data_IF_241466432115
#
_entry.id   IF_241466432115
#
_cell.length_a   1.000
_cell.length_b   1.000
_cell.length_c   1.000
_cell.angle_alpha   90.00
_cell.angle_beta   90.00
_cell.angle_gamma   90.00
#
_symmetry.space_group_name_H-M   'P 1'
#
loop_
_entity.id
_entity.type
_entity.pdbx_description
1 polymer ?
#
# COMPACT_ATOMS: atom_id res chain seq x y z
N UNK A 1 51.96 -11.67 -17.50
CA UNK A 1 50.60 -12.40 -17.95
C UNK A 1 50.23 -12.77 -16.64
N UNK A 2 50.98 -13.63 -15.14
CA UNK A 2 50.18 -13.99 -13.93
C UNK A 2 49.92 -12.94 -13.12
N UNK A 3 50.10 -11.95 -13.34
CA UNK A 3 49.63 -10.33 -12.65
C UNK A 3 48.10 -10.24 -12.88
N UNK A 4 47.99 -10.13 -14.05
CA UNK A 4 46.51 -10.12 -14.59
C UNK A 4 45.19 -10.84 -13.85
N UNK A 5 45.53 -11.95 -14.41
CA UNK A 5 44.48 -12.93 -13.19
C UNK A 5 44.62 -13.17 -11.94
N UNK A 6 45.69 -12.91 -11.18
CA UNK A 6 45.03 -12.44 -9.71
C UNK A 6 44.41 -11.52 -9.29
N UNK A 7 44.06 -10.20 -9.81
CA UNK A 7 43.44 -9.06 -10.00
C UNK A 7 42.24 -9.16 -9.90
N UNK A 8 42.20 -10.05 -11.74
CA UNK A 8 40.70 -10.43 -11.93
C UNK A 8 39.82 -11.35 -10.99
N UNK A 9 40.50 -12.29 -10.05
CA UNK A 9 40.33 -13.25 -9.33
C UNK A 9 40.20 -12.82 -7.83
N UNK A 10 41.14 -11.04 -7.62
CA UNK A 10 40.93 -10.97 -6.59
C UNK A 10 39.27 -9.69 -6.51
N UNK A 11 39.18 -9.18 -7.73
CA UNK A 11 37.68 -8.35 -8.00
C UNK A 11 36.42 -9.10 -8.21
N UNK A 12 36.47 -10.49 -8.56
CA UNK A 12 35.82 -11.61 -8.97
C UNK A 12 35.36 -12.49 -7.07
N UNK A 13 36.08 -12.29 -6.38
CA UNK A 13 36.20 -12.69 -4.87
C UNK A 13 35.56 -11.33 -4.30
N UNK A 14 35.59 -10.52 -4.65
CA UNK A 14 35.05 -8.73 -4.05
C UNK A 14 33.68 -8.74 -4.48
N UNK A 15 33.08 -9.21 -5.66
CA UNK A 15 32.05 -9.54 -5.84
C UNK A 15 31.13 -10.00 -5.34
N UNK A 16 31.68 -11.06 -5.04
CA UNK A 16 31.16 -12.45 -4.28
C UNK A 16 30.37 -11.96 -3.07
N UNK A 17 31.38 -11.18 -1.96
CA UNK A 17 31.18 -11.33 -0.78
C UNK A 17 29.87 -9.69 -0.91
N UNK A 18 29.99 -8.78 -1.72
CA UNK A 18 28.88 -8.08 -1.42
C UNK A 18 26.97 -8.16 -1.88
N UNK A 19 27.10 -9.57 -2.48
CA UNK A 19 25.81 -10.10 -3.15
C UNK A 19 24.69 -10.90 -2.24
N UNK A 20 25.17 -11.35 -0.25
CA UNK A 20 24.68 -11.54 1.31
C UNK A 20 24.17 -10.38 1.65
N UNK A 21 23.00 -10.07 0.97
CA UNK A 21 21.60 -9.27 1.09
C UNK A 21 20.90 -10.38 2.09
N UNK A 22 21.03 -9.54 3.57
CA UNK A 22 20.83 -10.62 4.88
C UNK A 22 19.30 -9.98 4.35
N UNK A 23 18.03 -10.94 3.75
CA UNK A 23 16.52 -11.22 3.78
C UNK A 23 16.72 -12.11 5.25
N UNK A 24 16.29 -11.54 5.90
CA UNK A 24 15.77 -11.85 7.27
C UNK A 24 14.23 -12.04 7.71
N UNK A 25 14.01 -13.61 7.28
CA UNK A 25 12.66 -14.00 7.85
C UNK A 25 12.82 -14.72 9.08
N UNK A 26 12.30 -14.36 9.94
CA UNK A 26 11.49 -15.49 11.39
C UNK A 26 10.98 -16.40 11.57
N UNK A 27 10.85 -17.57 11.71
CA UNK A 27 10.13 -18.51 11.00
C UNK A 27 9.18 -18.17 12.87
N UNK A 28 9.39 -18.05 13.79
CA UNK A 28 8.82 -17.73 14.89
C UNK A 28 7.64 -17.09 14.59
N UNK A 29 7.86 -15.69 14.11
CA UNK A 29 7.19 -14.57 13.58
C UNK A 29 5.72 -14.83 12.99
N UNK A 30 5.62 -16.17 11.90
CA UNK A 30 4.87 -16.43 11.69
C UNK A 30 3.15 -16.45 12.83
N UNK A 31 3.63 -17.21 13.80
CA UNK A 31 2.40 -17.13 14.79
C UNK A 31 1.85 -15.91 15.10
N UNK A 32 2.22 -14.67 15.05
CA UNK A 32 2.40 -13.31 15.47
C UNK A 32 0.92 -13.02 13.88
N UNK A 33 1.49 -13.47 13.06
CA UNK A 33 0.60 -13.05 11.88
C UNK A 33 -0.90 -14.43 11.22
N UNK A 34 -0.44 -15.52 12.31
CA UNK A 34 -1.94 -16.04 12.06
C UNK A 34 -2.68 -15.48 13.16
N UNK A 35 -3.49 -14.70 13.04
CA UNK A 35 -4.82 -14.31 13.49
C UNK A 35 -6.02 -15.32 13.69
N UNK A 36 -6.73 -15.80 14.54
CA UNK A 36 -7.94 -16.58 14.41
C UNK A 36 -8.77 -16.20 13.36
N UNK A 37 -9.20 -16.54 12.31
CA UNK A 37 -10.67 -16.16 11.13
C UNK A 37 -11.94 -15.61 11.87
N UNK A 38 -11.96 -15.74 12.88
CA UNK A 38 -12.70 -14.83 13.69
C UNK A 38 -12.56 -13.76 14.16
N UNK A 39 -12.01 -12.94 13.52
CA UNK A 39 -11.20 -11.73 14.66
C UNK A 39 -12.61 -11.19 14.07
N UNK A 40 -13.60 -10.35 15.23
CA UNK A 40 -14.77 -9.79 14.83
C UNK A 40 -14.39 -8.55 14.37
N UNK A 41 -14.62 -8.73 13.35
CA UNK A 41 -14.17 -6.91 12.17
C UNK A 41 -15.43 -6.15 12.02
N UNK A 42 -16.79 -6.17 13.22
CA UNK A 42 -17.67 -5.76 13.73
C UNK A 42 -17.76 -4.48 13.58
N UNK A 43 -18.25 -3.87 12.58
CA UNK A 43 -18.54 -2.18 13.05
C UNK A 43 -18.83 -1.75 14.08
N UNK A 44 -19.35 -2.49 14.81
CA UNK A 44 -19.62 -2.73 16.70
C UNK A 44 -18.71 -1.72 17.49
N UNK A 45 -17.47 -2.45 17.00
CA UNK A 45 -16.15 -2.39 17.79
C UNK A 45 -15.21 -1.76 16.97
N UNK A 46 -15.46 -0.82 15.93
CA UNK A 46 -14.95 0.14 14.87
C UNK A 46 -14.53 1.41 15.52
N UNK A 47 -13.39 1.99 15.39
CA UNK A 47 -13.14 3.17 16.12
C UNK A 47 -12.91 4.24 15.20
N UNK A 48 -13.87 5.36 15.16
CA UNK A 48 -13.41 6.34 14.10
C UNK A 48 -12.46 7.14 13.92
N UNK A 49 -12.10 7.52 12.77
CA UNK A 49 -10.82 8.51 12.70
C UNK A 49 -11.24 8.86 11.47
N UNK A 50 -10.36 10.78 11.24
CA UNK A 50 -10.52 11.47 10.15
C UNK A 50 -9.34 10.49 8.76
N UNK A 51 -9.53 9.89 7.61
CA UNK A 51 -10.89 11.00 7.25
C UNK A 51 -12.13 9.81 6.81
N UNK A 52 -12.24 8.89 7.86
CA UNK A 52 -13.24 8.14 7.41
C UNK A 52 -14.80 8.55 7.41
N UNK A 53 -15.80 8.05 6.91
CA UNK A 53 -16.64 8.27 6.01
C UNK A 53 -17.93 7.60 6.65
N UNK A 54 -19.18 7.93 7.15
CA UNK A 54 -19.97 7.71 7.91
C UNK A 54 -21.32 8.13 6.97
N UNK A 55 -22.11 7.42 7.10
CA UNK A 55 -23.48 7.57 6.28
C UNK A 55 -24.49 7.26 8.19
N UNK A 56 -25.46 7.80 7.89
CA UNK A 56 -26.28 7.79 9.07
C UNK A 56 -27.89 7.90 8.86
N UNK A 57 -28.23 7.27 9.23
CA UNK A 57 -30.21 6.60 9.10
C UNK A 57 -30.86 7.13 10.47
N UNK A 58 -32.13 8.04 9.74
CA UNK A 58 -32.65 8.52 10.82
C UNK A 58 -33.86 8.40 10.20
N UNK A 59 -35.37 7.57 10.66
CA UNK A 59 -36.12 7.62 9.90
C UNK A 59 -37.61 8.94 10.17
N UNK A 60 -36.70 9.77 11.33
CA UNK A 60 -37.73 10.42 11.97
C UNK A 60 -37.13 11.99 11.37
N UNK A 61 -36.32 12.19 11.12
CA UNK A 61 -35.27 13.53 10.61
C UNK A 61 -35.17 13.17 9.46
N UNK A 62 -36.05 13.85 8.02
CA UNK A 62 -35.49 13.50 6.88
C UNK A 62 -33.99 14.42 6.32
N UNK A 63 -33.94 15.34 7.32
CA UNK A 63 -32.44 16.49 6.76
C UNK A 63 -31.56 15.69 7.35
N UNK A 64 -31.20 14.42 7.77
CA UNK A 64 -30.17 14.18 8.65
C UNK A 64 -30.31 12.09 8.05
N UNK A 65 -31.18 11.93 7.10
CA UNK A 65 -31.33 10.65 6.92
C UNK A 65 -30.76 10.55 5.75
N UNK A 66 -29.82 9.42 5.27
CA UNK A 66 -29.20 9.05 4.58
C UNK A 66 -27.76 10.20 4.06
N UNK A 67 -27.49 10.84 4.79
CA UNK A 67 -26.46 12.03 4.65
C UNK A 67 -25.25 11.19 5.21
N UNK A 68 -24.58 11.39 3.91
CA UNK A 68 -22.91 10.79 4.26
C UNK A 68 -22.19 12.27 4.46
N UNK A 69 -21.18 11.45 5.98
CA UNK A 69 -20.31 12.82 6.59
C UNK A 69 -19.08 11.83 6.11
N UNK A 70 -18.09 12.93 6.37
CA UNK A 70 -16.86 12.78 6.28
C UNK A 70 -16.33 13.36 7.54
N UNK A 71 -15.45 12.36 8.32
CA UNK A 71 -14.64 12.64 10.18
C UNK A 71 -13.47 13.90 9.02
N UNK A 72 -13.93 15.20 9.68
CA UNK A 72 -12.67 16.36 9.67
C UNK A 72 -11.44 15.97 10.00
N UNK A 73 -10.24 16.30 9.65
CA UNK A 73 -9.38 16.56 10.68
C UNK A 73 -9.53 16.88 11.73
N UNK A 74 -10.33 17.69 12.23
CA UNK A 74 -10.65 18.30 13.59
C UNK A 74 -11.19 16.93 14.36
N UNK A 75 -11.79 15.82 13.91
CA UNK A 75 -12.52 14.60 14.76
C UNK A 75 -13.90 15.01 14.52
N UNK A 76 -14.76 16.14 13.67
CA UNK A 76 -16.02 16.08 14.07
C UNK A 76 -16.31 16.07 12.40
N UNK A 77 -18.05 15.74 12.66
CA UNK A 77 -18.79 15.87 11.72
C UNK A 77 -19.76 16.78 11.89
N UNK A 78 -20.65 17.49 10.60
CA UNK A 78 -21.59 18.77 10.99
C UNK A 78 -22.29 18.42 10.06
N UNK A 79 -23.72 18.61 10.78
CA UNK A 79 -25.18 18.97 10.12
C UNK A 79 -25.56 20.39 9.55
N UNK A 80 -25.94 20.70 9.14
CA UNK A 80 -27.21 21.76 9.16
C UNK A 80 -27.97 22.25 10.45
N UNK A 81 -28.65 21.09 10.49
CA UNK A 81 -29.83 21.07 11.29
C UNK A 81 -29.04 20.77 13.00
N UNK A 82 -28.03 20.12 13.38
CA UNK A 82 -27.57 19.43 14.42
C UNK A 82 -26.72 20.14 14.60
N UNK A 83 -26.10 20.33 14.34
CA UNK A 83 -24.62 21.64 14.18
C UNK A 83 -23.34 20.46 14.20
N UNK A 84 -22.25 20.63 14.95
CA UNK A 84 -21.17 20.05 15.06
C UNK A 84 -21.10 19.27 16.20
N UNK A 85 -20.75 17.99 15.75
CA UNK A 85 -20.66 16.75 16.44
C UNK A 85 -19.24 15.74 16.70
N UNK A 86 -18.25 15.80 17.77
CA UNK A 86 -17.51 15.32 17.64
C UNK A 86 -17.25 13.57 17.92
N UNK A 87 -16.67 12.69 16.89
CA UNK A 87 -16.97 11.40 17.01
C UNK A 87 -15.41 10.64 16.33
N UNK A 88 -14.34 11.52 16.47
CA UNK A 88 -13.03 10.73 16.81
C UNK A 88 -12.66 10.18 17.72
N UNK A 89 -12.32 8.97 17.81
CA UNK A 89 -12.10 7.80 18.72
C UNK A 89 -13.47 7.48 19.36
N UNK A 90 -14.11 7.52 18.92
CA UNK A 90 -15.75 6.70 19.25
C UNK A 90 -16.30 5.40 18.17
N UNK A 91 -17.05 4.92 18.92
CA UNK A 91 -17.64 3.57 17.83
C UNK A 91 -18.62 4.28 17.24
N UNK A 92 -19.51 3.88 15.93
CA UNK A 92 -20.91 4.06 14.99
C UNK A 92 -21.68 4.22 16.36
N UNK A 93 -21.52 2.76 16.99
CA UNK A 93 -23.03 2.93 18.01
C UNK A 93 -23.27 3.80 19.16
N UNK A 94 -21.48 4.27 19.83
CA UNK A 94 -21.75 5.67 20.74
C UNK A 94 -21.88 6.89 19.91
N UNK A 95 -21.67 7.20 18.56
CA UNK A 95 -22.07 8.18 18.19
C UNK A 95 -23.74 8.46 17.68
N UNK A 96 -24.20 7.07 17.01
CA UNK A 96 -25.34 6.81 17.35
C UNK A 96 -25.91 7.51 18.61
N UNK A 97 -25.89 7.65 19.62
CA UNK A 97 -26.81 7.47 20.51
C UNK A 97 -26.19 8.84 21.43
N UNK A 98 -24.87 9.32 20.87
CA UNK A 98 -25.32 10.75 20.73
C UNK A 98 -25.93 11.75 20.16
N UNK A 99 -26.13 11.47 18.86
CA UNK A 99 -27.05 12.01 17.87
C UNK A 99 -28.41 11.88 18.33
N UNK A 100 -28.53 10.71 18.92
CA UNK A 100 -30.35 10.37 19.66
C UNK A 100 -30.25 11.48 20.75
N UNK A 101 -29.22 11.78 21.61
CA UNK A 101 -29.72 12.36 22.47
C UNK A 101 -30.05 14.26 22.30
N UNK A 102 -28.90 14.56 21.03
CA UNK A 102 -28.99 16.06 20.67
C UNK A 102 -29.82 16.19 19.68
N UNK A 103 -31.01 15.30 19.15
CA UNK A 103 -32.18 15.41 18.05
C UNK A 103 -33.13 15.17 19.40
N UNK A 104 -33.36 14.60 20.11
CA UNK A 104 -34.55 14.48 21.36
C UNK A 104 -34.37 15.86 21.84
N UNK A 105 -33.31 16.66 22.33
CA UNK A 105 -33.62 17.38 22.63
C UNK A 105 -33.72 18.96 21.62
N UNK A 106 -33.62 18.69 20.47
CA UNK A 106 -33.83 20.07 19.20
C UNK A 106 -35.09 19.85 18.64
N UNK A 107 -35.51 19.13 18.40
CA UNK A 107 -37.09 17.92 17.44
C UNK A 107 -38.10 17.95 18.49
N UNK A 108 -37.69 17.85 19.71
CA UNK A 108 -38.99 17.31 20.89
C UNK A 108 -39.69 15.69 20.16
N UNK A 109 -38.87 15.21 19.55
CA UNK A 109 -39.67 13.52 18.84
C UNK A 109 -40.11 12.39 20.16
N UNK A 110 -41.29 12.40 19.63
CA UNK A 110 -41.93 11.57 20.75
C UNK A 110 -41.71 9.94 20.68
N UNK A 111 -41.37 9.24 21.11
CA UNK A 111 -40.97 7.92 20.99
C UNK A 111 -39.99 6.96 21.01
N UNK A 112 -39.60 6.14 20.87
CA UNK A 112 -38.43 5.41 19.96
C UNK A 112 -37.93 6.20 18.94
N UNK A 113 -36.63 6.78 18.32
CA UNK A 113 -35.96 7.21 17.39
C UNK A 113 -34.81 6.38 16.92
N UNK A 114 -34.77 5.12 16.46
CA UNK A 114 -33.80 4.51 16.10
C UNK A 114 -32.35 5.61 14.81
N UNK A 115 -31.90 5.96 15.45
CA UNK A 115 -30.68 6.11 14.51
C UNK A 115 -29.45 5.05 14.43
N UNK A 116 -28.87 4.57 13.01
CA UNK A 116 -28.33 4.28 13.05
C UNK A 116 -27.00 4.69 12.04
N UNK A 117 -25.78 4.33 13.07
CA UNK A 117 -24.45 4.81 11.63
C UNK A 117 -23.99 4.01 11.32
N UNK A 118 -23.51 4.18 10.16
CA UNK A 118 -22.91 3.11 9.18
C UNK A 118 -21.59 3.79 8.92
N UNK A 119 -19.95 3.19 9.32
CA UNK A 119 -18.87 3.10 8.31
C UNK A 119 -19.49 2.82 6.55
N UNK A 120 -18.98 3.63 5.67
CA UNK A 120 -19.54 3.26 4.41
C UNK A 120 -17.89 3.65 3.87
N UNK A 121 -16.99 4.14 3.94
CA UNK A 121 -15.72 4.03 3.54
C UNK A 121 -14.58 4.00 4.86
N UNK A 122 -13.61 3.16 5.09
CA UNK A 122 -12.41 3.24 6.17
C UNK A 122 -11.42 3.80 5.34
N UNK A 123 -11.43 5.40 5.36
CA UNK A 123 -10.32 5.80 4.96
C UNK A 123 -8.79 6.18 5.68
N UNK A 124 -9.14 5.70 6.77
CA UNK A 124 -8.16 6.14 7.72
C UNK A 124 -7.24 5.18 7.81
N UNK A 125 -7.67 4.03 7.69
CA UNK A 125 -6.93 2.79 7.98
C UNK A 125 -6.68 2.14 6.49
N UNK A 126 -4.89 1.73 6.69
CA UNK A 126 -4.00 1.69 5.55
C UNK A 126 -3.11 0.45 5.52
N UNK A 127 -2.75 -0.11 4.31
CA UNK A 127 -1.95 -1.24 4.27
C UNK A 127 -1.11 -0.54 3.34
N UNK A 128 0.30 -1.35 3.19
CA UNK A 128 0.98 -0.51 1.85
C UNK A 128 1.61 -1.86 1.40
N UNK A 129 1.30 -1.47 -0.36
CA UNK A 129 2.47 -2.49 -1.37
C UNK A 129 3.13 -2.13 -2.11
N UNK A 130 4.58 -2.26 -1.68
CA UNK A 130 5.58 -1.80 -2.46
C UNK A 130 6.26 -2.62 -2.95
N UNK A 131 7.43 -2.27 -3.85
CA UNK A 131 8.32 -2.94 -4.81
C UNK A 131 7.68 -3.43 -6.33
N UNK A 132 8.15 -4.83 -6.62
CA UNK A 132 8.02 -4.84 -7.62
C UNK A 132 6.33 -5.48 -8.07
N UNK A 133 5.21 -4.51 -8.03
CA UNK A 133 3.94 -4.74 -8.38
C UNK A 133 3.74 -3.85 -9.32
N UNK A 134 2.45 -3.78 -10.41
CA UNK A 134 2.02 -3.24 -10.94
C UNK A 134 1.40 -2.09 -10.98
N UNK A 135 1.18 -1.65 -9.59
CA UNK A 135 0.29 -0.16 -8.94
C UNK A 135 0.57 -0.41 -7.24
N UNK A 136 2.02 0.24 -7.02
CA UNK A 136 2.82 0.06 -5.63
C UNK A 136 1.79 1.43 -4.88
N UNK A 137 1.57 1.05 -4.24
CA UNK A 137 1.28 2.49 -3.03
C UNK A 137 0.49 1.70 -1.67
N UNK A 138 -0.05 2.81 -1.25
CA UNK A 138 -1.24 2.65 0.13
C UNK A 138 -2.66 2.08 -0.49
N UNK A 139 -3.19 1.11 0.15
CA UNK A 139 -3.95 0.80 -0.03
C UNK A 139 -4.99 1.13 1.09
N UNK A 140 -6.75 0.83 0.98
CA UNK A 140 -7.56 1.32 2.20
C UNK A 140 -7.77 -0.26 2.61
N UNK A 141 -7.36 -0.16 4.22
CA UNK A 141 -7.75 -1.75 4.96
C UNK A 141 -8.99 -1.63 5.13
N UNK A 142 -9.56 -2.95 4.79
CA UNK A 142 -11.31 -3.47 4.92
C UNK A 142 -11.31 -4.16 6.37
N UNK A 143 -10.51 -4.69 6.98
CA UNK A 143 -10.44 -5.65 8.05
C UNK A 143 -10.33 -7.41 7.95
N UNK A 144 -10.71 -7.47 6.47
CA UNK A 144 -10.31 -8.90 5.71
C UNK A 144 -9.19 -9.14 4.76
N UNK A 145 -8.28 -8.12 4.87
CA UNK A 145 -7.43 -7.99 3.30
C UNK A 145 -6.46 -9.42 4.17
N UNK A 146 -6.72 -10.04 2.86
CA UNK A 146 -5.01 -11.16 3.09
C UNK A 146 -3.83 -10.49 1.87
N UNK A 147 -2.97 -11.01 2.34
CA UNK A 147 -1.36 -11.01 1.64
C UNK A 147 -1.63 -11.53 -0.06
N UNK A 148 -2.11 -12.41 -0.27
CA UNK A 148 -2.72 -12.86 -1.52
C UNK A 148 -3.78 -11.38 -2.19
N UNK A 149 -4.85 -11.44 -1.66
CA UNK A 149 -5.66 -10.58 -2.04
C UNK A 149 -5.47 -8.99 -2.39
N UNK A 150 -4.07 -8.09 -1.49
CA UNK A 150 -3.84 -7.22 -1.48
C UNK A 150 -2.84 -7.41 -2.40
N UNK A 151 -2.01 -7.97 -2.83
CA UNK A 151 -1.46 -8.06 -3.80
C UNK A 151 -1.90 -8.35 -5.35
N UNK A 152 -2.72 -9.09 -4.76
CA UNK A 152 -3.90 -9.13 -6.49
C UNK A 152 -4.69 -6.97 -6.41
N UNK A 153 -4.91 -6.64 -5.29
CA UNK A 153 -5.25 -5.43 -5.71
C UNK A 153 -4.28 -4.91 -6.44
N UNK A 154 -2.69 -4.69 -6.06
CA UNK A 154 -1.91 -4.03 -6.49
C UNK A 154 -1.46 -4.60 -7.85
N UNK A 155 -2.39 -4.96 -8.31
CA UNK A 155 -2.15 -5.53 -9.94
C UNK A 155 -1.45 -6.64 -10.18
N UNK A 156 -1.14 -7.42 -8.88
CA UNK A 156 0.35 -8.46 -9.12
C UNK A 156 1.32 -8.37 -9.39
N UNK A 157 2.03 -8.96 -9.14
CA UNK A 157 3.53 -8.95 -9.51
C UNK A 157 3.91 -8.72 -10.32
N UNK A 158 5.15 -7.89 -10.95
CA UNK A 158 5.54 -7.55 -12.21
C UNK A 158 6.47 -9.00 -12.59
N UNK A 159 7.23 -9.10 -14.01
CA UNK A 159 7.95 -9.90 -14.60
C UNK A 159 9.42 -9.90 -13.73
N UNK A 160 9.64 -8.94 -12.82
CA UNK A 160 11.08 -8.50 -12.16
C UNK A 160 11.11 -9.12 -10.49
N UNK A 161 10.19 -9.32 -10.35
CA UNK A 161 9.72 -9.77 -8.82
C UNK A 161 9.75 -10.87 -8.84
N UNK A 162 10.73 -11.00 -7.28
CA UNK A 162 10.46 -12.15 -6.90
C UNK A 162 9.68 -13.07 -5.93
N UNK A 163 8.59 -13.35 -6.63
CA UNK A 163 7.75 -14.35 -6.21
C UNK A 163 7.41 -14.66 -5.01
N UNK A 164 8.61 -15.49 -4.88
CA UNK A 164 8.52 -16.91 -4.25
C UNK A 164 9.14 -16.16 -2.47
N UNK A 165 9.73 -14.64 -2.34
CA UNK A 165 10.32 -14.28 -1.08
C UNK A 165 9.59 -12.66 -0.53
N UNK A 166 8.34 -12.95 -1.29
CA UNK A 166 7.51 -11.90 -0.56
C UNK A 166 7.26 -11.44 0.77
N UNK A 167 7.65 -10.42 1.14
CA UNK A 167 7.91 -9.83 2.65
C UNK A 167 6.52 -9.35 2.80
N UNK A 168 6.13 -9.28 4.66
CA UNK A 168 4.94 -8.57 4.94
C UNK A 168 5.96 -8.16 6.34
N UNK A 169 5.86 -7.18 6.63
CA UNK A 169 6.97 -6.32 7.42
C UNK A 169 5.27 -5.50 8.55
N UNK A 170 5.33 -6.11 9.34
CA UNK A 170 4.81 -5.37 10.50
C UNK A 170 5.19 -4.48 11.22
N UNK A 171 4.92 -3.43 11.29
CA UNK A 171 5.70 -2.18 12.12
C UNK A 171 5.19 -2.64 13.82
N UNK A 172 6.28 -2.13 14.70
CA UNK A 172 6.05 -2.47 15.86
C UNK A 172 5.80 -1.00 16.50
N UNK A 173 4.60 -0.98 17.28
CA UNK A 173 3.99 0.75 17.71
C UNK A 173 5.06 0.93 18.85
N UNK A 174 5.70 0.37 19.30
CA UNK A 174 6.64 0.38 20.62
C UNK A 174 8.00 0.83 19.73
N UNK A 175 8.66 2.02 20.27
CA UNK A 175 10.03 2.79 20.16
C UNK A 175 11.09 1.06 20.39
N UNK A 176 11.69 1.38 19.39
CA UNK A 176 12.51 0.14 19.98
C UNK A 176 12.68 -1.51 20.13
N UNK A 177 11.38 -1.70 19.33
CA UNK A 177 11.05 -3.13 19.15
C UNK A 177 11.21 -3.36 17.55
N UNK A 178 11.84 -4.33 17.04
CA UNK A 178 12.30 -4.49 15.88
C UNK A 178 10.69 -4.96 14.96
N UNK A 179 10.73 -4.57 14.25
CA UNK A 179 9.60 -5.36 13.24
C UNK A 179 9.14 -6.49 13.47
N UNK A 180 8.30 -7.20 12.49
CA UNK A 180 7.91 -8.61 12.58
C UNK A 180 7.45 -8.79 10.76
N UNK A 181 9.09 -9.79 10.41
CA UNK A 181 8.76 -10.28 8.68
C UNK A 181 8.55 -11.47 9.00
N UNK A 182 7.94 -11.80 7.70
CA UNK A 182 6.90 -12.69 7.55
C UNK A 182 7.24 -12.94 6.16
N UNK A 183 7.77 -14.17 5.64
CA UNK A 183 8.23 -13.97 3.84
C UNK A 183 6.53 -15.00 3.64
N UNK A 184 6.25 -14.47 2.27
CA UNK A 184 5.48 -15.06 1.38
C UNK A 184 5.52 -15.62 0.30
N UNK A 185 5.24 -16.80 0.28
CA UNK A 185 5.54 -17.43 -1.50
C UNK A 185 4.02 -16.91 -2.19
N UNK A 186 4.08 -16.36 -2.80
CA UNK A 186 3.03 -16.04 -3.88
C UNK A 186 2.63 -16.80 -5.03
N UNK A 187 3.93 -16.87 -5.67
CA UNK A 187 3.86 -18.34 -6.64
C UNK A 187 2.80 -19.90 -6.22
N UNK A 188 3.64 -19.95 -5.18
CA UNK A 188 2.86 -21.31 -4.31
C UNK A 188 1.25 -21.21 -3.88
N UNK A 189 0.82 -20.12 -3.42
CA UNK A 189 -0.46 -19.31 -3.25
C UNK A 189 -1.05 -19.13 -4.28
N UNK A 190 -0.53 -18.67 -5.42
CA UNK A 190 -1.46 -18.60 -6.85
C UNK A 190 -1.31 -19.57 -7.57
N UNK A 191 -0.59 -20.35 -8.04
CA UNK A 191 -0.47 -21.46 -8.84
C UNK A 191 -1.22 -22.70 -8.26
N UNK A 192 -0.39 -22.96 -6.93
CA UNK A 192 -0.62 -24.33 -6.55
C UNK A 192 -1.93 -24.63 -5.07
N UNK A 193 -2.51 -23.39 -5.60
CA UNK A 193 -3.49 -23.09 -4.48
C UNK A 193 -3.04 -23.10 -2.69
N UNK A 194 -2.18 -23.03 -2.76
CA UNK A 194 -1.62 -22.81 -1.07
C UNK A 194 -1.53 -21.97 -0.33
N UNK A 195 -2.75 -21.72 0.14
CA UNK A 195 -3.30 -20.61 1.49
C UNK A 195 -2.64 -20.95 2.37
N UNK A 196 -2.26 -21.92 2.71
CA UNK A 196 -1.59 -22.16 4.37
C UNK A 196 -0.72 -20.99 5.05
N UNK A 197 -0.01 -20.16 4.29
CA UNK A 197 0.76 -19.11 4.16
C UNK A 197 -0.12 -17.32 4.36
N UNK A 198 -1.21 -17.34 3.42
CA UNK A 198 -2.24 -16.58 3.23
C UNK A 198 -2.48 -15.92 4.50
N UNK A 199 -1.97 -14.77 4.97
CA UNK A 199 -2.44 -14.20 6.81
C UNK A 199 -2.99 -13.43 6.04
N UNK A 200 -3.75 -12.59 6.97
CA UNK A 200 -4.99 -11.27 7.43
C UNK A 200 -3.88 -10.19 7.49
N UNK A 201 -3.70 -9.38 7.32
CA UNK A 201 -3.52 -8.22 6.80
C UNK A 201 -3.91 -7.57 8.68
N UNK A 202 -2.73 -6.66 8.71
CA UNK A 202 -3.23 -5.76 9.62
C UNK A 202 -3.16 -4.28 9.47
N UNK A 203 -3.35 -2.83 10.10
CA UNK A 203 -3.60 -1.76 9.98
C UNK A 203 -2.08 -1.42 9.83
N UNK A 204 -1.30 -0.60 8.86
CA UNK A 204 0.06 -0.04 8.65
C UNK A 204 0.81 -1.75 8.33
N UNK A 205 0.40 -2.88 7.96
CA UNK A 205 1.55 -3.64 7.03
C UNK A 205 1.93 -3.13 6.38
N UNK A 206 3.18 -3.49 6.01
CA UNK A 206 3.77 -3.17 4.60
C UNK A 206 4.30 -4.86 4.07
N UNK A 207 3.46 -4.67 3.20
CA UNK A 207 3.83 -6.12 1.97
C UNK A 207 4.97 -5.66 0.81
N UNK A 208 6.13 -5.90 0.65
CA UNK A 208 7.33 -5.53 -0.09
C UNK A 208 7.45 -6.71 -1.05
N UNK A 209 7.33 -6.23 -2.19
CA UNK A 209 7.38 -7.41 -3.14
C UNK A 209 9.27 -7.12 -3.68
N UNK A 210 10.24 -8.42 -3.58
CA UNK A 210 11.68 -7.61 -3.43
C UNK A 210 11.64 -8.49 -5.08
N UNK A 211 12.79 -6.82 -6.14
CA UNK A 211 13.08 -7.38 -6.98
C UNK A 211 14.08 -8.59 -7.49
N UNK A 212 14.10 -9.78 -8.08
CA UNK A 212 15.52 -10.81 -8.19
C UNK A 212 16.41 -10.47 -8.13
N UNK A 213 17.28 -11.23 -8.15
CA UNK A 213 18.83 -11.09 -8.02
C UNK A 213 19.39 -10.41 -8.56
N UNK A 214 19.18 -11.02 -10.08
CA UNK A 214 19.32 -10.88 -11.52
C UNK A 214 19.03 -9.09 -11.71
N UNK A 215 17.34 -9.04 -11.44
CA UNK A 215 16.79 -7.44 -11.71
C UNK A 215 16.99 -6.33 -10.88
N UNK A 216 17.66 -6.78 -9.39
CA UNK A 216 18.65 -5.70 -8.78
C UNK A 216 19.59 -5.26 -9.24
N UNK A 217 20.27 -6.26 -9.95
CA UNK A 217 21.33 -5.96 -10.30
C UNK A 217 21.51 -5.26 -11.68
N UNK A 218 20.60 -5.87 -12.32
CA UNK A 218 20.37 -5.06 -13.59
C UNK A 218 19.89 -3.48 -13.60
N UNK A 219 18.81 -3.24 -12.64
CA UNK A 219 18.63 -1.92 -12.59
C UNK A 219 19.83 -1.31 -12.13
N UNK A 220 20.60 -1.41 -10.81
CA UNK A 220 21.74 -0.70 -10.50
C UNK A 220 22.83 -0.44 -11.92
N UNK A 221 22.96 -1.46 -12.64
CA UNK A 221 23.53 -0.93 -13.16
C UNK A 221 23.17 -0.03 -14.61
N UNK A 222 21.70 -0.16 -15.00
CA UNK A 222 21.19 0.95 -15.81
C UNK A 222 21.31 2.26 -14.87
N UNK A 223 21.05 2.14 -13.68
CA UNK A 223 21.81 3.91 -12.85
C UNK A 223 22.67 4.58 -13.79
N UNK A 224 23.63 3.65 -13.36
CA UNK A 224 25.19 4.17 -14.20
C UNK A 224 25.17 4.44 -15.70
N UNK A 225 24.69 3.07 -16.22
CA UNK A 225 24.57 3.19 -17.79
C UNK A 225 23.74 4.40 -18.21
N UNK A 226 22.56 4.74 -17.71
CA UNK A 226 21.60 5.79 -18.77
C UNK A 226 22.55 7.48 -18.55
N UNK A 227 23.26 7.99 -17.49
CA UNK A 227 23.39 9.00 -17.77
C UNK A 227 24.51 8.93 -18.89
N UNK A 228 25.43 7.87 -19.22
CA UNK A 228 26.55 7.78 -19.96
C UNK A 228 25.28 7.00 -21.90
N UNK A 229 24.23 6.86 -21.70
CA UNK A 229 23.75 6.80 -22.99
C UNK A 229 22.94 7.96 -22.96
N UNK A 230 22.41 9.04 -22.33
CA UNK A 230 22.08 10.30 -22.70
C UNK A 230 23.42 11.04 -23.44
N UNK A 231 24.50 10.86 -22.49
CA UNK A 231 25.28 11.96 -23.15
C UNK A 231 25.92 11.77 -24.62
N UNK A 232 25.71 10.26 -24.75
CA UNK A 232 26.17 9.63 -25.99
C UNK A 232 24.82 9.64 -27.20
N UNK A 233 23.97 9.57 -26.49
CA UNK A 233 23.18 10.15 -27.79
C UNK A 233 22.84 11.29 -28.10
N UNK A 234 22.69 12.69 -27.18
CA UNK A 234 23.43 13.75 -27.34
C UNK A 234 24.00 14.69 -28.65
N UNK A 235 25.67 13.36 -28.37
CA UNK A 235 26.39 13.96 -29.25
C UNK A 235 26.23 13.29 -30.39
N UNK A 236 25.65 12.32 -30.78
CA UNK A 236 25.06 11.91 -32.33
C UNK A 236 24.33 12.73 -32.64
N UNK A 237 23.38 13.34 -32.22
CA UNK A 237 21.81 14.65 -32.56
C UNK A 237 22.47 15.81 -33.05
N UNK A 238 23.86 16.11 -32.31
CA UNK A 238 24.87 17.23 -32.84
C UNK A 238 25.48 17.20 -33.84
N UNK A 239 25.93 16.09 -33.49
CA UNK A 239 26.79 15.45 -34.69
C UNK A 239 26.47 14.67 -36.38
N UNK A 240 24.81 14.80 -36.25
CA UNK A 240 24.58 14.46 -37.65
C UNK A 240 23.78 15.21 -37.90
N UNK A 241 24.01 16.74 -37.72
CA UNK A 241 23.17 18.22 -38.63
C UNK A 241 23.90 18.52 -40.10
N UNK A 242 25.02 17.95 -40.21
CA UNK A 242 26.12 18.64 -41.27
C UNK A 242 26.48 17.48 -42.67
N UNK A 243 25.58 16.04 -42.15
CA UNK A 243 25.65 14.92 -43.23
C UNK A 243 24.46 15.42 -44.24
N UNK A 244 23.55 16.27 -43.35
CA UNK A 244 22.11 15.66 -44.53
C UNK A 244 21.76 16.85 -45.46
N UNK A 245 22.60 18.56 -45.29
CA UNK A 245 22.13 19.66 -46.54
C UNK A 245 22.99 18.81 -47.35
N UNK A 246 24.24 18.36 -47.54
CA UNK A 246 24.88 17.93 -48.43
C UNK A 246 24.21 17.40 -49.57
N UNK A 247 23.09 16.21 -49.52
CA UNK A 247 22.84 15.68 -50.11
C UNK A 247 21.13 16.34 -50.94
N UNK A 248 20.74 17.41 -50.34
CA UNK A 248 19.67 18.42 -50.76
C UNK A 248 19.96 19.18 -51.78
N UNK A 249 20.72 19.04 -51.73
CA UNK A 249 21.98 20.12 -52.94
C UNK A 249 22.09 19.61 -54.24
N UNK A 250 21.89 18.53 -54.47
CA UNK A 250 21.99 17.96 -55.71
C UNK A 250 20.66 16.84 -56.54
N UNK A 251 19.69 17.41 -55.62
CA UNK A 251 18.36 16.86 -56.31
C UNK A 251 18.08 17.94 -56.44
N UNK A 252 18.23 19.31 -57.19
CA UNK A 252 17.58 20.41 -57.59
C UNK A 252 18.29 20.94 -59.08
N UNK A 253 18.92 20.09 -60.20
CA UNK A 253 19.49 20.75 -61.08
C UNK A 253 19.22 19.42 -62.27
N UNK A 254 18.59 20.11 -63.38
CA UNK A 254 17.57 19.94 -64.43
C UNK A 254 16.48 18.28 -64.11
#
# INVERSE_FOLDING_TARGET
MKCSQAVIWTILSLLTVSLTGCFSSNPKDVKAFLMPSNVDVSAKNYILHPPDEIEIHCSKVPEIDLQRQQVRPDGRIGFEAVGELYVAGKTPAQVANELRAKILELYQVEGDNPIDVRVVAFRSKRYYVLGQVSRPGAQAFSGRDTVLGAIALAGSPTVLAWVERIQVIRPSATKNVKPKIFEFNFDRAAAHGDASKDVLLQESDIIYVPPTILAAAAMKIEEFIRPIARAFSGYYIMGGGEASDAARYRAVGY
#
